data_IF_599957461161
#
_entry.id   IF_599957461161
#
_cell.length_a   1.000
_cell.length_b   1.000
_cell.length_c   1.000
_cell.angle_alpha   90.00
_cell.angle_beta   90.00
_cell.angle_gamma   90.00
#
_symmetry.space_group_name_H-M   'P 1'
#
loop_
_entity.id
_entity.type
_entity.pdbx_description
1 polymer ?
#
# COMPACT_ATOMS: atom_id res chain seq x y z
N UNK A 1 -3.83 10.44 11.71
CA UNK A 1 -4.70 9.42 11.49
C UNK A 1 -3.47 8.79 12.13
N UNK A 2 -3.69 7.29 12.42
CA UNK A 2 -3.06 6.03 13.39
C UNK A 2 -2.89 4.88 12.46
N UNK A 3 -2.57 4.21 13.05
CA UNK A 3 -2.12 2.62 13.29
C UNK A 3 -3.43 1.89 13.44
N UNK A 4 -4.26 1.32 12.98
CA UNK A 4 -4.99 0.72 13.99
C UNK A 4 -4.87 -1.10 14.74
N UNK A 5 -4.09 -1.87 14.34
CA UNK A 5 -3.61 -2.92 14.52
C UNK A 5 -2.11 -3.33 14.58
N UNK A 6 -1.79 -4.70 14.68
CA UNK A 6 -0.28 -4.99 15.13
C UNK A 6 0.56 -4.69 16.02
N UNK A 7 2.08 -4.81 15.29
CA UNK A 7 3.17 -4.14 16.44
C UNK A 7 3.39 -2.30 16.37
N UNK A 8 2.75 -2.11 15.65
CA UNK A 8 2.51 -0.18 15.35
C UNK A 8 1.36 0.30 16.33
N UNK A 9 0.52 -0.53 16.84
CA UNK A 9 -0.87 -0.17 17.14
C UNK A 9 -0.67 1.11 17.91
N UNK A 10 -1.81 1.68 17.18
CA UNK A 10 -1.83 3.49 17.93
C UNK A 10 -0.82 4.72 17.28
N UNK A 11 0.24 3.91 16.79
CA UNK A 11 1.33 4.65 16.14
C UNK A 11 0.55 6.07 15.48
N UNK A 12 1.01 7.38 15.48
CA UNK A 12 0.36 8.31 14.13
C UNK A 12 1.12 8.68 12.99
N UNK A 13 0.41 8.80 12.30
CA UNK A 13 0.99 8.94 10.78
C UNK A 13 0.49 9.88 10.41
N UNK A 14 1.48 10.90 9.65
CA UNK A 14 1.50 12.06 9.35
C UNK A 14 0.77 11.88 7.73
N UNK A 15 -0.24 13.07 7.37
CA UNK A 15 -0.75 13.21 6.50
C UNK A 15 -1.10 14.85 5.85
N UNK A 16 -1.31 14.72 4.77
CA UNK A 16 -1.79 16.02 3.77
C UNK A 16 -2.97 16.64 4.17
N UNK A 17 -3.35 18.10 4.55
CA UNK A 17 -4.36 18.58 5.11
C UNK A 17 -4.82 19.36 3.80
N UNK A 18 -5.15 18.27 2.44
CA UNK A 18 -5.56 19.00 1.66
C UNK A 18 -6.92 18.37 1.23
N UNK A 19 -7.59 19.25 -0.02
CA UNK A 19 -8.74 18.66 -0.30
C UNK A 19 -8.73 17.08 -1.39
N UNK A 20 -7.45 16.78 -1.64
CA UNK A 20 -6.92 16.19 -3.16
C UNK A 20 -7.21 14.73 -2.17
N UNK A 21 -5.98 14.52 -1.22
CA UNK A 21 -5.60 12.89 -0.48
C UNK A 21 -7.06 13.30 0.22
N UNK A 22 -7.59 11.56 0.35
CA UNK A 22 -8.14 11.33 1.32
C UNK A 22 -7.54 10.27 1.99
N UNK A 23 -7.43 10.03 2.87
CA UNK A 23 -6.69 8.77 3.46
C UNK A 23 -7.85 7.98 3.98
N UNK A 24 -7.55 6.65 3.66
CA UNK A 24 -8.47 5.50 3.79
C UNK A 24 -8.97 5.29 5.75
N UNK A 25 -10.26 5.47 5.49
CA UNK A 25 -10.78 6.02 6.86
C UNK A 25 -10.46 4.74 7.73
N UNK A 26 -10.59 4.45 9.16
CA UNK A 26 -9.78 3.85 10.10
C UNK A 26 -11.20 2.58 9.67
N UNK A 27 -12.24 2.70 10.33
CA UNK A 27 -12.90 1.70 9.59
C UNK A 27 -12.99 1.08 8.87
N UNK A 28 -12.72 1.70 7.18
CA UNK A 28 -12.46 0.65 6.06
C UNK A 28 -11.09 -0.04 5.88
N UNK A 29 -10.26 0.40 6.52
CA UNK A 29 -8.95 -0.06 6.59
C UNK A 29 -9.11 -1.34 7.79
N UNK A 30 -10.07 -0.99 8.41
CA UNK A 30 -10.22 -2.38 9.86
C UNK A 30 -11.31 -3.33 8.84
N UNK A 31 -12.54 -2.94 8.53
CA UNK A 31 -12.76 -4.15 7.51
C UNK A 31 -12.10 -4.76 6.72
N UNK A 32 -11.27 -4.09 6.27
CA UNK A 32 -10.48 -4.25 4.63
C UNK A 32 -10.05 -6.23 5.26
N UNK A 33 -8.90 -6.09 6.53
CA UNK A 33 -8.07 -6.65 6.76
C UNK A 33 -8.73 -7.65 7.82
N UNK A 34 -10.40 -7.38 8.43
CA UNK A 34 -11.11 -8.50 9.03
C UNK A 34 -11.38 -9.53 7.44
N UNK A 35 -12.37 -8.91 6.25
CA UNK A 35 -12.06 -9.91 5.60
C UNK A 35 -11.06 -10.74 5.22
N UNK A 36 -9.91 -10.06 4.81
CA UNK A 36 -8.33 -11.02 4.77
C UNK A 36 -8.37 -12.18 5.68
N UNK A 37 -8.38 -11.63 6.97
CA UNK A 37 -8.12 -12.40 7.99
C UNK A 37 -9.47 -13.47 8.48
N UNK A 38 -10.91 -13.04 8.02
CA UNK A 38 -11.74 -14.46 8.32
C UNK A 38 -12.82 -15.04 7.27
N UNK A 39 -12.04 -14.17 5.82
CA UNK A 39 -12.73 -14.50 4.97
C UNK A 39 -12.55 -16.45 4.25
N UNK A 40 -13.24 -16.96 4.48
CA UNK A 40 -13.07 -18.44 4.13
C UNK A 40 -12.60 -18.86 2.76
N UNK A 41 -13.22 -17.66 1.81
CA UNK A 41 -13.07 -17.35 0.21
C UNK A 41 -11.40 -17.05 -0.32
N UNK A 42 -10.68 -16.79 0.73
CA UNK A 42 -9.38 -15.65 0.55
C UNK A 42 -8.48 -16.59 1.93
N UNK A 43 -7.65 -17.43 0.81
CA UNK A 43 -6.24 -18.09 1.63
C UNK A 43 -5.39 -17.58 1.46
N UNK A 44 -5.55 -15.89 1.85
CA UNK A 44 -3.99 -15.10 2.01
C UNK A 44 -3.73 -14.52 3.55
N UNK A 45 -2.64 -14.05 3.89
CA UNK A 45 -2.18 -13.97 5.07
C UNK A 45 -1.44 -12.69 4.90
N UNK A 46 -1.53 -11.65 5.46
CA UNK A 46 -0.37 -10.54 5.15
C UNK A 46 0.94 -10.83 6.09
N UNK A 47 0.88 -11.15 6.51
CA UNK A 47 2.18 -12.26 7.63
C UNK A 47 3.04 -12.92 7.20
N UNK A 48 4.89 -12.34 6.91
CA UNK A 48 5.26 -12.41 5.73
C UNK A 48 4.87 -12.00 4.25
N UNK A 49 4.14 -11.38 4.04
CA UNK A 49 3.56 -11.30 2.61
C UNK A 49 4.65 -10.03 1.80
N UNK A 50 5.12 -10.05 0.81
CA UNK A 50 5.03 -9.09 0.13
C UNK A 50 3.86 -8.27 -0.93
N UNK A 51 4.16 -6.76 -0.60
CA UNK A 51 2.65 -6.27 -0.58
C UNK A 51 3.18 -5.38 -1.77
N UNK A 52 2.33 -4.86 -2.84
CA UNK A 52 2.07 -3.79 -3.57
C UNK A 52 1.23 -2.46 -3.33
N UNK A 53 1.47 -1.95 -2.60
CA UNK A 53 1.12 -0.12 -2.44
C UNK A 53 1.19 0.52 -3.82
N UNK A 54 -0.32 0.55 -4.58
CA UNK A 54 -0.07 1.84 -5.78
C UNK A 54 -0.71 2.82 -5.83
N UNK A 55 -0.55 3.78 -5.45
CA UNK A 55 -1.65 5.13 -5.69
C UNK A 55 -1.31 5.40 -3.84
N UNK A 56 -0.44 5.03 -3.15
CA UNK A 56 -0.13 4.88 -1.58
C UNK A 56 -0.14 6.11 -0.71
N UNK A 57 -0.41 7.00 -1.82
CA UNK A 57 -0.76 8.88 -0.72
C UNK A 57 0.66 9.02 0.22
N UNK A 58 0.27 8.88 1.44
CA UNK A 58 1.05 8.94 2.21
C UNK A 58 1.42 7.79 3.87
N UNK A 59 1.04 6.45 2.54
CA UNK A 59 1.67 5.36 3.28
C UNK A 59 0.24 4.40 4.15
N UNK A 60 -0.72 4.60 4.23
CA UNK A 60 -1.83 4.74 5.16
C UNK A 60 -2.10 3.17 4.77
N UNK A 61 -2.62 2.54 3.77
CA UNK A 61 -2.64 0.68 3.73
C UNK A 61 -1.17 0.31 4.06
N UNK A 62 -0.27 0.61 3.32
CA UNK A 62 1.26 -0.08 3.32
C UNK A 62 1.81 -0.64 4.78
N UNK A 63 1.65 0.72 5.11
CA UNK A 63 1.97 0.74 7.15
C UNK A 63 1.40 0.00 7.93
N UNK A 64 0.36 0.05 7.64
CA UNK A 64 -1.22 -0.87 8.49
C UNK A 64 -0.60 -1.97 8.02
N UNK A 65 -0.25 -3.02 6.65
CA UNK A 65 0.05 -4.06 6.29
C UNK A 65 1.55 -4.34 7.00
N UNK A 66 2.58 -3.57 7.08
CA UNK A 66 4.24 -3.78 7.99
C UNK A 66 3.56 -3.74 9.40
N UNK A 67 2.55 -3.11 9.80
CA UNK A 67 2.30 -3.46 11.17
C UNK A 67 1.89 -4.65 11.99
N UNK A 68 0.83 -5.67 10.48
CA UNK A 68 0.37 -6.32 11.08
C UNK A 68 1.52 -7.88 9.99
N UNK A 69 2.41 -7.35 9.94
CA UNK A 69 3.67 -8.66 9.81
C UNK A 69 3.80 -8.60 7.94
N UNK A 70 3.52 -8.04 7.15
CA UNK A 70 4.18 -7.87 5.96
C UNK A 70 5.68 -8.42 6.05
N UNK A 71 6.12 -8.63 5.42
CA UNK A 71 7.64 -8.82 4.92
C UNK A 71 8.25 -7.45 4.36
N UNK A 72 7.84 -7.39 3.76
CA UNK A 72 8.03 -5.84 2.32
C UNK A 72 6.80 -5.57 1.65
N UNK A 73 6.98 -4.27 1.93
CA UNK A 73 6.12 -3.08 1.04
C UNK A 73 6.07 -2.34 -0.14
N UNK A 74 6.40 -2.39 -0.73
CA UNK A 74 6.31 -1.44 -2.46
C UNK A 74 5.62 -0.77 -2.19
N UNK A 75 5.48 0.63 -2.05
CA UNK A 75 5.03 1.82 -2.66
C UNK A 75 5.26 2.56 -3.50
N UNK A 76 4.33 3.16 -4.62
CA UNK A 76 4.42 3.81 -5.85
C UNK A 76 3.44 4.95 -5.46
N UNK A 77 4.14 6.20 -5.38
CA UNK A 77 3.32 7.60 -4.99
C UNK A 77 3.88 8.52 -6.60
N UNK A 78 2.73 9.19 -6.76
CA UNK A 78 3.33 10.12 -8.20
C UNK A 78 3.04 11.26 -7.57
N UNK A 79 2.49 11.62 -6.61
CA UNK A 79 2.59 12.89 -5.90
C UNK A 79 4.05 13.20 -5.23
N UNK A 80 4.67 14.39 -5.37
CA UNK A 80 6.06 14.64 -4.70
C UNK A 80 5.74 14.95 -3.11
N UNK A 81 4.84 15.92 -2.90
CA UNK A 81 4.48 16.30 -1.39
C UNK A 81 3.88 14.71 -0.16
N UNK A 82 3.10 13.91 -1.11
CA UNK A 82 2.77 12.44 -0.32
C UNK A 82 3.67 11.61 -0.38
N UNK A 83 4.69 11.66 -1.27
CA UNK A 83 5.68 10.74 -1.15
C UNK A 83 6.84 11.29 -0.04
N UNK A 84 6.79 12.32 -0.13
CA UNK A 84 7.88 13.12 1.21
C UNK A 84 7.37 12.99 2.28
N UNK A 85 6.29 12.72 2.78
CA UNK A 85 5.54 12.49 3.97
C UNK A 85 5.39 11.23 4.13
N UNK A 86 5.14 10.43 3.26
CA UNK A 86 5.49 8.52 3.25
C UNK A 86 7.20 8.69 3.91
N UNK A 87 7.41 9.30 3.40
CA UNK A 87 9.13 8.89 3.78
C UNK A 87 9.12 9.15 5.30
N UNK A 88 8.83 10.07 5.52
CA UNK A 88 8.76 11.13 6.95
C UNK A 88 8.07 9.70 7.90
N UNK A 89 7.18 9.53 7.32
CA UNK A 89 6.16 8.34 7.85
C UNK A 89 7.23 7.02 7.90
N UNK A 90 7.88 6.39 7.67
CA UNK A 90 8.14 5.50 7.07
C UNK A 90 9.33 5.53 8.40
N UNK A 91 10.45 7.26 8.75
CA UNK A 91 11.25 6.84 9.72
C UNK A 91 10.60 7.18 10.74
N UNK A 92 9.67 7.77 10.88
CA UNK A 92 9.40 8.16 12.54
C UNK A 92 8.75 6.30 12.87
N UNK A 93 8.16 5.75 12.08
CA UNK A 93 8.13 4.55 12.77
C UNK A 93 8.87 3.61 12.67
N UNK A 94 10.38 3.93 12.11
CA UNK A 94 11.85 2.91 12.35
C UNK A 94 11.22 1.51 11.19
N UNK A 95 10.61 1.89 9.82
CA UNK A 95 10.24 0.87 9.37
C UNK A 95 10.83 0.84 7.80
N UNK A 96 11.57 1.61 7.88
CA UNK A 96 12.68 1.96 6.36
C UNK A 96 13.20 0.26 5.38
N UNK A 97 13.33 -0.26 6.29
CA UNK A 97 13.93 -1.80 5.94
C UNK A 97 13.29 -2.57 5.20
N UNK A 98 11.75 -2.45 5.93
CA UNK A 98 10.51 -3.03 5.29
C UNK A 98 10.22 -2.49 4.16
N UNK A 99 10.42 -1.54 3.70
CA UNK A 99 9.79 -0.38 2.75
C UNK A 99 10.65 -0.42 1.72
N UNK A 100 9.95 0.11 0.35
CA UNK A 100 10.94 0.22 -0.78
C UNK A 100 9.44 1.15 -1.07
N UNK A 101 10.46 2.30 -1.59
CA UNK A 101 9.06 3.69 -2.40
C UNK A 101 9.74 3.71 -3.72
N UNK A 102 8.78 4.43 -4.40
CA UNK A 102 9.11 4.54 -5.86
C UNK A 102 8.49 6.05 -6.05
N UNK A 103 8.68 7.34 -6.30
CA UNK A 103 8.37 8.26 -6.61
C UNK A 103 7.83 8.19 -8.32
N UNK A 104 6.68 7.93 -9.02
CA UNK A 104 6.32 7.72 -10.12
C UNK A 104 5.02 7.64 -10.53
N UNK A 105 4.90 7.30 -11.43
CA UNK A 105 3.33 7.11 -12.16
C UNK A 105 3.10 5.53 -11.77
N UNK A 106 2.31 5.14 -11.77
CA UNK A 106 1.41 3.18 -11.73
C UNK A 106 2.10 3.03 -13.34
N UNK A 107 2.08 3.21 -14.11
CA UNK A 107 2.28 2.68 -15.10
C UNK A 107 3.53 2.24 -15.65
N UNK A 108 4.69 3.38 -14.91
CA UNK A 108 6.19 3.00 -15.08
C UNK A 108 6.55 1.82 -14.32
N UNK A 109 5.79 1.65 -13.19
CA UNK A 109 5.79 0.45 -12.42
C UNK A 109 5.96 -0.85 -13.57
N UNK A 110 4.96 -1.48 -14.28
CA UNK A 110 4.80 -2.17 -14.94
C UNK A 110 6.12 -2.40 -16.21
N UNK A 111 6.83 -1.14 -16.67
CA UNK A 111 7.38 -1.46 -17.21
C UNK A 111 9.24 -1.67 -16.80
N UNK A 112 9.52 -1.71 -15.45
CA UNK A 112 10.51 -1.77 -14.99
C UNK A 112 10.95 -2.13 -13.74
N UNK A 113 9.39 -3.31 -13.82
CA UNK A 113 9.86 -4.06 -12.27
C UNK A 113 9.05 -5.83 -12.49
N UNK A 114 9.55 -6.13 -14.13
CA UNK A 114 9.30 -7.57 -14.13
C UNK A 114 9.18 -8.90 -13.34
N UNK A 115 10.64 -8.16 -12.45
CA UNK A 115 11.12 -9.54 -11.47
C UNK A 115 10.79 -9.18 -10.05
N UNK A 116 9.90 -8.21 -9.73
CA UNK A 116 9.13 -7.86 -8.41
C UNK A 116 7.69 -9.15 -8.43
N UNK A 117 7.96 -10.04 -7.23
CA UNK A 117 6.82 -10.48 -7.16
C UNK A 117 5.65 -10.71 -5.84
N UNK A 118 4.74 -10.38 -6.09
CA UNK A 118 3.96 -9.97 -4.61
C UNK A 118 2.58 -10.80 -4.42
N UNK A 119 2.32 -11.07 -3.04
CA UNK A 119 0.83 -11.52 -2.60
C UNK A 119 0.13 -10.88 -2.46
N UNK A 120 -0.42 -9.27 -2.55
CA UNK A 120 -1.09 -8.40 -2.45
C UNK A 120 -1.03 -7.21 -3.33
N UNK A 121 -1.88 -7.26 -3.78
CA UNK A 121 -2.01 -5.54 -4.33
C UNK A 121 -3.03 -5.32 -3.85
N UNK A 122 -2.83 -3.55 -3.29
CA UNK A 122 -4.19 -2.84 -3.11
C UNK A 122 -3.53 -1.60 -4.40
N UNK A 123 -4.37 -1.15 -4.30
CA UNK A 123 -4.60 0.05 -5.24
C UNK A 123 -5.86 0.60 -4.90
N UNK A 124 -5.97 1.61 -4.44
CA UNK A 124 -7.08 3.24 -4.49
C UNK A 124 -6.80 4.21 -5.08
N UNK A 125 -6.84 4.23 -6.30
CA UNK A 125 -6.87 5.59 -7.48
C UNK A 125 -7.96 7.02 -6.72
N UNK A 126 -7.42 8.10 -7.32
CA UNK A 126 -8.40 8.79 -7.20
C UNK A 126 -9.71 8.80 -8.40
N UNK A 127 -11.01 9.16 -7.55
CA UNK A 127 -12.26 8.87 -8.48
C UNK A 127 -12.24 8.74 -9.95
N UNK A 128 -11.24 9.81 -10.82
CA UNK A 128 -11.13 10.15 -12.32
C UNK A 128 -10.19 9.44 -12.87
N UNK A 129 -11.26 8.31 -14.25
CA UNK A 129 -9.87 8.12 -14.86
C UNK A 129 -9.53 6.86 -14.70
N UNK A 130 -9.74 6.00 -14.31
CA UNK A 130 -9.02 4.58 -13.75
C UNK A 130 -9.57 3.62 -14.44
N UNK A 131 -8.70 2.92 -15.09
CA UNK A 131 -8.64 1.52 -15.73
C UNK A 131 -8.13 0.37 -14.73
N UNK A 132 -8.85 0.47 -13.81
CA UNK A 132 -8.96 -0.88 -12.94
C UNK A 132 -8.14 -2.59 -13.41
N UNK A 133 -9.23 -2.25 -15.01
CA UNK A 133 -8.97 -3.66 -16.09
C UNK A 133 -7.39 -3.40 -16.40
N UNK A 134 -7.08 -2.54 -16.68
CA UNK A 134 -5.92 -2.10 -17.02
C UNK A 134 -4.76 -2.77 -16.10
N UNK A 135 -4.50 -1.96 -14.82
CA UNK A 135 -3.50 -2.19 -14.09
C UNK A 135 -3.76 -3.74 -13.76
N UNK A 136 -5.04 -4.88 -13.94
CA UNK A 136 -4.97 -6.39 -13.22
C UNK A 136 -4.59 -7.06 -14.61
N UNK A 137 -4.44 -6.78 -15.71
CA UNK A 137 -4.40 -7.09 -17.16
C UNK A 137 -2.60 -7.12 -17.11
N UNK A 138 -1.76 -5.75 -16.45
CA UNK A 138 -0.55 -5.28 -16.59
C UNK A 138 -0.11 -6.50 -15.23
N UNK A 139 -0.73 -6.45 -14.24
CA UNK A 139 -0.36 -7.78 -13.06
C UNK A 139 -0.27 -8.90 -13.85
N UNK A 140 -1.24 -9.56 -14.45
CA UNK A 140 -0.89 -10.57 -15.05
C UNK A 140 0.18 -10.74 -16.20
N UNK A 141 0.29 -9.89 -17.11
CA UNK A 141 0.87 -9.91 -18.38
C UNK A 141 2.11 -10.23 -17.51
N UNK A 142 2.81 -9.25 -16.79
CA UNK A 142 4.28 -9.01 -16.20
C UNK A 142 4.31 -10.17 -15.34
N UNK A 143 3.45 -11.45 -14.81
CA UNK A 143 3.73 -12.11 -14.10
C UNK A 143 4.24 -11.53 -12.54
N UNK A 144 3.47 -10.84 -12.00
CA UNK A 144 4.12 -9.81 -10.74
C UNK A 144 3.25 -10.78 -9.58
N UNK A 145 2.34 -11.79 -9.49
CA UNK A 145 2.12 -12.18 -8.56
C UNK A 145 3.34 -13.75 -8.33
N UNK A 146 2.61 -14.21 -6.84
CA UNK A 146 3.13 -15.37 -6.57
C UNK A 146 2.41 -16.32 -6.12
#
# INVERSE_FOLDING_TARGET
MRIISGVLKGKSVNFLKNSITRPLKDSVKENIFNVLKHSKLINADIENADVLDLYSGVGSFGLECISRGAKKVLFVEQDKMAFKILKKNLLKLSVENKASVINSNVDNIFKNNEKNKFNFFFFDPPFNNIDYIKILNQIKKNKMYK
#
